data_IF_328302898019
#
_entry.id   IF_328302898019
#
_cell.length_a   1.000
_cell.length_b   1.000
_cell.length_c   1.000
_cell.angle_alpha   90.00
_cell.angle_beta   90.00
_cell.angle_gamma   90.00
#
_symmetry.space_group_name_H-M   'P 1'
#
loop_
_entity.id
_entity.type
_entity.pdbx_description
1 polymer ?
#
# COMPACT_ATOMS: atom_id res chain seq x y z
N UNK A 1 -5.24 -16.84 -9.82
CA UNK A 1 -5.50 -15.29 -8.62
C UNK A 1 -4.44 -15.45 -7.41
N UNK A 2 -4.67 -14.15 -6.42
CA UNK A 2 -3.71 -13.81 -5.49
C UNK A 2 -4.32 -13.59 -4.43
N UNK A 3 -4.12 -14.09 -3.05
CA UNK A 3 -4.81 -13.62 -1.93
C UNK A 3 -3.47 -13.23 -1.18
N UNK A 4 -3.53 -12.29 -0.27
CA UNK A 4 -2.85 -11.48 0.35
C UNK A 4 -3.26 -11.65 1.97
N UNK A 5 -2.94 -12.40 2.70
CA UNK A 5 -2.82 -12.77 3.89
C UNK A 5 -2.69 -12.01 5.07
N UNK A 6 -3.62 -11.28 6.09
CA UNK A 6 -3.05 -10.45 7.08
C UNK A 6 -1.79 -11.35 7.90
N UNK A 7 -1.67 -12.49 8.38
CA UNK A 7 -1.02 -13.12 9.04
C UNK A 7 -1.02 -14.92 8.56
N UNK A 8 -0.39 -14.83 6.82
CA UNK A 8 -0.50 -15.79 6.59
C UNK A 8 0.31 -15.74 4.64
N UNK A 9 1.22 -14.77 5.02
CA UNK A 9 1.47 -14.62 3.68
C UNK A 9 0.96 -14.65 2.15
N UNK A 10 1.48 -15.09 0.99
CA UNK A 10 0.50 -14.79 -0.33
C UNK A 10 0.25 -16.26 -0.83
N UNK A 11 -0.86 -16.62 -0.86
CA UNK A 11 -1.50 -17.44 -1.47
C UNK A 11 -1.73 -17.37 -3.30
N UNK A 12 -1.72 -18.30 -4.15
CA UNK A 12 -1.94 -18.47 -5.87
C UNK A 12 -2.77 -19.63 -5.73
N UNK A 13 -3.62 -19.23 -6.94
CA UNK A 13 -4.46 -20.20 -7.31
C UNK A 13 -4.02 -20.75 -8.76
N UNK A 14 -3.94 -21.16 -9.92
CA UNK A 14 -4.30 -21.79 -11.15
C UNK A 14 -5.64 -21.83 -11.74
N UNK A 15 -5.82 -22.76 -10.58
CA UNK A 15 -7.49 -23.14 -11.10
C UNK A 15 -9.19 -22.65 -10.25
N UNK A 16 -8.91 -21.48 -10.31
CA UNK A 16 -10.43 -20.87 -10.35
C UNK A 16 -10.89 -20.93 -8.67
N UNK A 17 -9.74 -21.09 -7.55
CA UNK A 17 -10.06 -21.20 -6.36
C UNK A 17 -10.19 -22.21 -5.72
N UNK A 18 -10.09 -23.57 -6.68
CA UNK A 18 -10.08 -25.26 -6.50
C UNK A 18 -9.46 -25.48 -5.30
N UNK A 19 -7.88 -24.82 -5.59
CA UNK A 19 -6.74 -25.28 -4.74
C UNK A 19 -5.94 -24.40 -4.78
N UNK A 20 -5.32 -24.11 -3.50
CA UNK A 20 -4.71 -22.43 -3.25
C UNK A 20 -2.79 -23.56 -2.98
N UNK A 21 -2.01 -22.49 -3.23
CA UNK A 21 -0.49 -22.66 -3.28
C UNK A 21 0.14 -21.69 -2.41
N UNK A 22 0.57 -21.82 -1.31
CA UNK A 22 1.34 -20.59 -0.39
C UNK A 22 2.63 -20.49 -1.51
N UNK A 23 2.82 -19.12 -1.63
CA UNK A 23 4.04 -18.43 -2.83
C UNK A 23 5.12 -17.82 -1.92
N UNK A 24 5.14 -17.48 -0.29
CA UNK A 24 5.95 -16.84 0.56
C UNK A 24 6.63 -17.37 1.71
N UNK A 25 6.14 -18.70 2.12
CA UNK A 25 6.40 -19.48 3.19
C UNK A 25 8.09 -19.36 3.23
N UNK A 26 8.72 -19.24 1.84
CA UNK A 26 10.19 -18.75 2.32
C UNK A 26 10.64 -17.52 2.67
N UNK A 27 9.77 -16.87 2.33
CA UNK A 27 10.17 -15.27 2.29
C UNK A 27 10.66 -14.20 4.02
N UNK A 28 11.24 -13.29 4.20
CA UNK A 28 11.14 -12.86 5.49
C UNK A 28 9.72 -11.41 5.44
N UNK A 29 8.67 -11.75 4.34
CA UNK A 29 7.85 -11.27 5.21
C UNK A 29 6.57 -11.69 5.53
N UNK A 30 5.38 -12.03 6.66
CA UNK A 30 4.52 -12.72 6.84
C UNK A 30 3.16 -11.89 6.80
N UNK A 31 3.12 -10.60 7.39
CA UNK A 31 2.13 -9.82 7.16
C UNK A 31 1.55 -8.81 6.09
N UNK A 32 1.03 -9.01 5.79
CA UNK A 32 0.54 -8.60 4.06
C UNK A 32 -0.61 -7.57 3.96
N UNK A 33 -0.54 -6.76 3.49
CA UNK A 33 -1.98 -5.57 3.58
C UNK A 33 -2.73 -5.25 2.20
N UNK A 34 -1.86 -5.48 1.28
CA UNK A 34 -2.09 -5.48 -0.10
C UNK A 34 -1.60 -6.09 -1.03
N UNK A 35 -2.28 -6.78 -2.19
CA UNK A 35 -1.43 -7.22 -3.49
C UNK A 35 -2.29 -6.85 -4.59
N UNK A 36 -1.08 -6.64 -5.91
CA UNK A 36 -1.70 -5.93 -7.10
C UNK A 36 -0.82 -6.29 -8.49
N UNK A 37 -1.83 -7.23 -8.86
CA UNK A 37 -0.98 -7.59 -10.69
C UNK A 37 -0.60 -6.15 -11.39
N UNK A 38 0.27 -6.10 -11.74
CA UNK A 38 0.76 -5.03 -12.80
C UNK A 38 -0.41 -5.42 -13.89
N UNK A 39 -0.95 -4.33 -14.48
CA UNK A 39 -1.95 -4.46 -15.66
C UNK A 39 -1.04 -4.83 -17.32
N UNK A 40 0.17 -3.83 -16.88
CA UNK A 40 1.01 -4.41 -18.57
C UNK A 40 1.74 -5.85 -18.45
N UNK A 41 2.00 -6.38 -17.42
CA UNK A 41 2.19 -7.50 -17.09
C UNK A 41 1.75 -8.57 -16.19
N UNK A 42 1.28 -9.32 -16.26
CA UNK A 42 1.14 -10.42 -15.26
C UNK A 42 1.87 -10.86 -14.32
N UNK A 43 3.29 -11.56 -14.87
CA UNK A 43 4.07 -11.86 -13.92
C UNK A 43 4.52 -11.09 -13.32
N UNK A 44 4.47 -9.66 -12.72
CA UNK A 44 4.79 -8.76 -12.15
C UNK A 44 3.59 -8.37 -10.89
N UNK A 45 3.91 -8.60 -9.66
CA UNK A 45 3.21 -8.75 -8.46
C UNK A 45 4.25 -7.51 -7.38
N UNK A 46 3.37 -6.99 -7.43
CA UNK A 46 3.53 -5.68 -5.95
C UNK A 46 2.58 -6.34 -5.15
N UNK A 47 3.38 -6.16 -4.25
CA UNK A 47 2.94 -6.58 -1.98
C UNK A 47 3.39 -5.81 -1.47
N UNK A 48 2.42 -5.20 -0.70
CA UNK A 48 2.63 -4.11 0.10
C UNK A 48 2.55 -5.13 1.67
N UNK A 49 3.28 -5.05 2.33
CA UNK A 49 3.49 -5.77 3.85
C UNK A 49 2.68 -5.05 5.01
N UNK A 50 2.40 -5.56 5.97
CA UNK A 50 1.37 -5.45 7.44
C UNK A 50 0.26 -5.07 7.39
N UNK A 51 -0.56 -5.82 8.34
CA UNK A 51 -1.96 -5.76 8.26
C UNK A 51 -2.69 -4.66 7.85
N UNK A 52 -3.22 -4.32 7.37
CA UNK A 52 -4.42 -3.24 7.13
C UNK A 52 -5.91 -2.75 8.13
N UNK A 53 -5.26 -2.88 9.22
CA UNK A 53 -5.98 -2.86 10.58
C UNK A 53 -5.58 -2.23 11.95
N UNK A 54 -5.88 -1.91 12.85
CA UNK A 54 -6.22 -1.03 13.92
C UNK A 54 -6.09 -1.98 14.89
N UNK A 55 -5.54 -2.93 14.98
CA UNK A 55 -5.91 -3.66 16.06
C UNK A 55 -4.67 -3.69 17.33
N UNK A 56 -4.38 -4.43 18.78
CA UNK A 56 -3.39 -3.73 19.23
C UNK A 56 -2.26 -5.11 18.80
N UNK A 57 -2.73 -6.17 18.14
CA UNK A 57 -1.97 -7.12 17.31
C UNK A 57 -1.72 -7.32 15.88
N UNK A 58 -1.66 -6.08 15.64
CA UNK A 58 -1.27 -5.92 14.32
C UNK A 58 -0.19 -6.39 13.95
N UNK A 59 0.16 -7.26 12.86
CA UNK A 59 1.32 -7.75 12.00
C UNK A 59 1.73 -6.73 11.56
N UNK A 60 3.78 -6.34 11.80
CA UNK A 60 3.89 -5.31 10.83
C UNK A 60 4.53 -5.76 10.00
N UNK A 61 5.04 -4.76 8.63
CA UNK A 61 5.42 -5.03 7.41
C UNK A 61 6.41 -4.45 7.55
N UNK A 62 7.60 -4.50 6.56
CA UNK A 62 9.14 -3.89 6.42
C UNK A 62 9.26 -3.29 4.61
N UNK A 63 7.58 -3.02 4.57
CA UNK A 63 7.65 -2.11 2.94
C UNK A 63 6.79 -2.77 1.71
N UNK A 64 7.52 -2.12 0.76
CA UNK A 64 7.13 -2.59 -0.47
C UNK A 64 7.66 -3.96 -1.02
N UNK A 65 7.20 -5.39 -2.11
CA UNK A 65 7.85 -6.12 -2.69
C UNK A 65 6.91 -6.20 -3.71
N UNK A 66 8.37 -6.61 -4.77
CA UNK A 66 8.05 -6.91 -6.21
C UNK A 66 8.14 -8.14 -6.41
N UNK A 67 7.31 -9.03 -6.92
CA UNK A 67 7.72 -10.42 -7.81
C UNK A 67 8.21 -9.99 -9.44
N UNK A 68 8.58 -10.35 -10.38
CA UNK A 68 8.90 -10.08 -11.41
C UNK A 68 8.45 -11.66 -12.07
N UNK A 69 8.02 -12.77 -11.71
CA UNK A 69 7.57 -14.20 -11.89
C UNK A 69 6.95 -14.75 -11.41
N UNK A 70 5.79 -14.02 -11.21
CA UNK A 70 4.30 -14.69 -10.92
C UNK A 70 4.49 -15.34 -9.30
N UNK A 71 5.22 -14.50 -8.23
CA UNK A 71 5.33 -14.71 -6.71
C UNK A 71 6.47 -15.92 -6.53
N UNK A 72 7.26 -16.35 -7.54
CA UNK A 72 7.88 -17.39 -7.03
C UNK A 72 9.49 -16.66 -6.57
N UNK A 73 9.89 -15.48 -6.32
CA UNK A 73 10.58 -14.81 -5.93
C UNK A 73 10.16 -12.94 -5.90
N UNK A 74 10.74 -12.51 -4.51
CA UNK A 74 9.88 -11.17 -4.46
C UNK A 74 11.54 -10.44 -3.67
N UNK A 75 11.44 -9.16 -4.06
CA UNK A 75 12.52 -8.11 -3.81
C UNK A 75 12.19 -6.81 -2.99
N UNK A 76 12.73 -6.45 -1.89
CA UNK A 76 12.44 -5.39 -1.28
C UNK A 76 12.27 -4.00 -1.82
N UNK A 77 11.41 -3.03 -2.43
CA UNK A 77 11.71 -2.20 -3.03
C UNK A 77 11.91 -0.99 -2.29
N UNK A 78 11.49 -1.28 -1.32
CA UNK A 78 12.02 0.28 -0.01
C UNK A 78 10.77 0.40 0.93
N UNK A 79 10.12 1.88 1.35
CA UNK A 79 9.65 2.13 2.26
C UNK A 79 9.55 1.11 3.63
N UNK A 80 10.58 0.74 3.86
CA UNK A 80 10.79 0.12 5.46
C UNK A 80 10.72 0.50 6.28
N UNK A 81 10.21 1.74 6.82
CA UNK A 81 9.51 2.38 7.90
C UNK A 81 8.08 2.75 8.22
N UNK A 82 7.10 1.97 6.63
CA UNK A 82 5.80 2.07 6.39
C UNK A 82 4.72 1.67 7.45
N UNK A 83 5.44 -0.14 8.29
CA UNK A 83 4.83 -1.12 8.92
C UNK A 83 3.49 -1.75 8.78
N UNK A 84 2.76 -0.87 7.36
CA UNK A 84 1.13 -0.91 7.00
C UNK A 84 0.95 -0.21 5.76
N UNK A 85 0.70 -1.07 4.64
CA UNK A 85 0.41 -0.59 3.33
C UNK A 85 -0.52 -0.86 2.98
N UNK A 86 -1.53 -0.46 2.85
CA UNK A 86 -3.19 -0.55 2.22
C UNK A 86 -3.28 -0.41 0.91
N UNK A 87 -2.48 0.08 -0.25
CA UNK A 87 -3.41 0.02 -1.51
C UNK A 87 -1.46 0.04 -2.29
N UNK A 88 -1.87 -0.86 -3.25
CA UNK A 88 -0.95 -0.26 -4.52
C UNK A 88 -1.83 -0.33 -5.49
N UNK A 89 -1.21 0.79 -6.36
CA UNK A 89 -1.47 0.89 -7.60
C UNK A 89 -0.79 1.36 -8.69
N UNK A 90 -0.72 0.39 -9.72
CA UNK A 90 0.30 0.52 -11.35
C UNK A 90 -0.47 1.53 -11.77
N UNK A 91 -0.21 2.39 -12.86
CA UNK A 91 -0.44 3.28 -13.38
C UNK A 91 -1.17 2.78 -14.65
N UNK A 92 -2.33 2.70 -15.08
CA UNK A 92 -2.87 2.03 -16.10
C UNK A 92 -2.07 2.27 -17.51
N UNK A 93 -1.70 3.82 -17.57
CA UNK A 93 -0.79 4.24 -18.83
C UNK A 93 0.56 3.99 -18.40
N UNK A 94 1.52 4.11 -17.62
CA UNK A 94 2.69 3.83 -17.72
C UNK A 94 3.24 2.60 -16.78
N UNK A 95 3.51 1.51 -16.81
CA UNK A 95 4.05 0.47 -16.00
C UNK A 95 5.50 1.00 -14.86
N UNK A 96 5.70 2.84 -15.17
CA UNK A 96 7.02 2.90 -14.16
C UNK A 96 6.50 3.51 -13.06
N UNK A 97 5.21 3.83 -13.55
CA UNK A 97 4.51 4.71 -12.81
C UNK A 97 3.47 4.06 -11.17
N UNK A 98 3.85 4.07 -10.24
CA UNK A 98 3.11 2.96 -8.96
C UNK A 98 3.04 4.25 -7.98
N UNK A 99 1.90 4.08 -7.43
CA UNK A 99 1.66 4.58 -6.45
C UNK A 99 1.10 3.39 -4.58
N UNK A 100 2.01 4.17 -3.42
CA UNK A 100 1.93 3.04 -2.19
C UNK A 100 1.18 4.27 -1.29
N UNK A 101 -0.16 3.34 -1.20
CA UNK A 101 -0.96 4.29 0.02
C UNK A 101 -0.32 3.60 1.48
N UNK A 102 0.02 4.38 1.97
CA UNK A 102 1.36 4.01 3.34
C UNK A 102 0.51 4.45 4.63
N UNK A 103 0.06 3.60 5.29
CA UNK A 103 -0.66 3.81 6.80
C UNK A 103 0.29 4.73 7.86
N UNK A 104 1.57 4.02 8.07
CA UNK A 104 2.77 4.01 8.52
C UNK A 104 2.75 3.34 9.83
N UNK A 105 3.38 3.60 10.83
CA UNK A 105 3.66 3.13 11.94
C UNK A 105 2.55 3.42 12.99
N UNK A 106 1.27 2.25 13.88
CA UNK A 106 0.42 2.74 14.55
C UNK A 106 0.33 3.28 16.12
N UNK A 107 2.40 2.97 16.48
CA UNK A 107 2.06 3.07 17.57
C UNK A 107 3.26 4.01 17.99
N UNK A 108 3.82 4.59 17.01
CA UNK A 108 4.49 5.93 16.89
C UNK A 108 4.52 6.54 15.86
N UNK A 109 4.63 8.26 15.86
CA UNK A 109 4.37 9.42 14.85
C UNK A 109 5.82 9.03 13.64
N UNK A 110 5.31 9.49 12.79
CA UNK A 110 6.09 9.23 11.41
C UNK A 110 6.58 8.13 10.85
N UNK A 111 8.02 7.86 10.04
CA UNK A 111 7.52 6.33 9.40
C UNK A 111 7.41 6.47 8.30
N UNK A 112 7.69 5.97 7.15
CA UNK A 112 7.35 6.04 5.95
C UNK A 112 5.43 5.67 5.80
N UNK A 113 5.40 7.55 5.88
CA UNK A 113 3.62 7.55 6.38
C UNK A 113 3.07 8.88 4.83
N UNK A 114 1.98 8.00 4.56
CA UNK A 114 1.31 9.25 3.56
C UNK A 114 1.28 8.27 2.23
N UNK A 115 1.34 9.16 0.50
CA UNK A 115 0.88 8.57 -0.49
C UNK A 115 2.59 8.86 -1.51
N UNK A 116 2.99 7.55 -1.42
CA UNK A 116 4.20 7.39 -1.94
C UNK A 116 3.71 7.21 -3.76
N UNK A 117 4.86 7.95 -4.69
CA UNK A 117 4.95 7.65 -5.84
C UNK A 117 5.90 7.78 -6.06
N UNK A 118 6.37 6.53 -7.16
CA UNK A 118 7.41 5.69 -7.86
C UNK A 118 7.32 6.52 -9.39
N UNK A 119 8.28 6.90 -10.59
CA UNK A 119 8.31 6.89 -11.56
C UNK A 119 9.25 5.96 -12.84
N UNK A 120 9.79 5.35 -11.86
CA UNK A 120 11.32 4.53 -11.56
C UNK A 120 11.11 2.97 -11.38
N UNK A 121 9.44 2.29 -11.69
CA UNK A 121 9.24 1.41 -10.86
C UNK A 121 9.88 0.92 -9.50
N UNK A 122 9.83 1.82 -8.58
CA UNK A 122 10.14 1.54 -7.50
C UNK A 122 11.22 1.16 -6.68
N UNK A 123 12.38 1.71 -7.86
CA UNK A 123 13.91 2.34 -7.32
C UNK A 123 14.12 3.38 -6.83
N UNK A 124 13.32 4.77 -6.71
CA UNK A 124 13.05 5.75 -5.92
C UNK A 124 11.38 5.68 -5.52
N UNK A 125 11.59 6.43 -4.37
CA UNK A 125 10.03 6.88 -3.89
C UNK A 125 10.13 8.26 -3.45
N UNK A 126 8.84 9.19 -4.22
CA UNK A 126 8.37 10.68 -3.69
C UNK A 126 7.23 10.43 -2.66
N UNK A 127 7.60 11.35 -1.65
CA UNK A 127 6.10 11.43 -0.69
C UNK A 127 4.95 12.46 -1.55
N UNK A 128 4.64 11.97 -1.92
CA UNK A 128 3.29 13.12 -2.58
C UNK A 128 2.29 13.52 -2.38
N UNK A 129 1.73 13.19 -1.11
CA UNK A 129 0.48 13.50 -0.34
C UNK A 129 1.32 13.01 1.39
N UNK A 130 1.71 13.93 1.81
CA UNK A 130 1.91 13.89 3.35
C UNK A 130 0.93 15.18 4.07
N UNK A 131 0.38 14.62 4.89
CA UNK A 131 -0.54 15.49 6.02
C UNK A 131 0.00 15.80 7.20
N UNK A 132 0.74 14.81 7.99
CA UNK A 132 1.00 15.27 9.34
C UNK A 132 1.62 14.21 9.85
N UNK A 133 2.80 13.75 10.88
CA UNK A 133 3.23 12.76 11.66
C UNK A 133 2.20 11.44 11.92
N UNK A 134 1.16 11.66 12.17
CA UNK A 134 -0.39 11.02 12.48
C UNK A 134 -1.04 10.45 11.61
N UNK A 135 -1.45 10.63 10.37
CA UNK A 135 -1.70 10.38 8.92
C UNK A 135 -1.44 9.78 8.02
N UNK A 136 -2.03 8.77 7.84
CA UNK A 136 -1.30 8.07 6.49
C UNK A 136 -2.55 7.72 5.27
N UNK A 137 -1.85 7.38 4.75
CA UNK A 137 -3.00 6.86 3.52
C UNK A 137 -3.53 5.71 3.30
N UNK A 138 -5.17 5.59 3.64
CA UNK A 138 -5.50 4.25 3.76
C UNK A 138 -5.96 3.80 2.50
N UNK A 139 -6.38 4.19 1.46
CA UNK A 139 -7.14 3.88 0.37
C UNK A 139 -6.92 4.70 -0.78
N UNK A 140 -6.53 4.40 -1.95
CA UNK A 140 -6.15 5.31 -3.02
C UNK A 140 -7.18 4.48 -4.51
N UNK A 141 -7.62 5.40 -5.36
CA UNK A 141 -8.42 5.03 -6.94
C UNK A 141 -8.30 5.95 -7.93
N UNK A 142 -7.33 5.47 -8.90
CA UNK A 142 -7.14 6.29 -9.70
C UNK A 142 -8.98 6.08 -10.51
N UNK A 143 -9.19 7.35 -11.47
CA UNK A 143 -9.94 7.18 -12.49
C UNK A 143 -9.47 6.16 -13.79
N UNK A 144 -10.59 5.43 -14.03
CA UNK A 144 -10.11 4.86 -15.19
C UNK A 144 -10.00 4.87 -17.04
N UNK A 145 -11.20 5.87 -17.07
CA UNK A 145 -11.41 7.04 -18.33
C UNK A 145 -9.82 8.15 -18.30
N UNK A 146 -9.26 8.55 -16.80
CA UNK A 146 -8.23 9.80 -17.28
C UNK A 146 -7.17 9.33 -15.47
N UNK A 147 -6.18 8.58 -15.88
CA UNK A 147 -4.95 8.46 -14.83
C UNK A 147 -4.39 10.09 -14.05
N UNK A 148 -5.20 10.84 -14.13
CA UNK A 148 -4.37 12.44 -14.17
C UNK A 148 -5.18 11.85 -12.87
N UNK A 149 -6.49 11.81 -13.04
CA UNK A 149 -7.70 11.80 -11.90
C UNK A 149 -7.37 10.78 -11.12
N UNK A 150 -6.87 11.23 -9.10
CA UNK A 150 -7.04 10.09 -8.11
C UNK A 150 -7.60 10.82 -7.04
N UNK A 151 -8.11 9.88 -6.44
CA UNK A 151 -8.86 10.34 -4.97
C UNK A 151 -7.75 9.15 -4.16
N UNK A 152 -7.76 10.17 -3.08
CA UNK A 152 -7.32 9.26 -1.53
C UNK A 152 -7.53 9.78 -0.52
N UNK A 153 -7.91 8.76 0.44
CA UNK A 153 -8.50 8.57 1.87
C UNK A 153 -7.27 8.75 2.78
N UNK A 154 -7.66 10.18 3.79
CA UNK A 154 -6.24 9.69 4.49
C UNK A 154 -7.10 9.51 6.09
N UNK A 155 -6.27 8.95 7.19
CA UNK A 155 -6.82 8.63 8.25
C UNK A 155 -5.72 8.77 9.20
N UNK A 156 -6.44 9.97 10.01
CA UNK A 156 -5.17 10.10 11.40
C UNK A 156 -5.78 9.29 12.46
N UNK A 157 -4.56 8.22 13.13
CA UNK A 157 -4.92 7.61 13.90
C UNK A 157 -3.40 6.88 14.63
N UNK A 158 -3.57 6.79 16.10
CA UNK A 158 -2.02 6.55 16.97
C UNK A 158 -3.10 5.84 17.98
N UNK A 159 -2.69 4.76 18.45
CA UNK A 159 -2.71 3.64 19.38
C UNK A 159 -1.26 4.07 20.64
N UNK A 160 -1.85 3.86 21.97
CA UNK A 160 -1.23 3.65 22.57
C UNK A 160 -1.83 2.43 23.84
N UNK A 161 -1.27 2.21 25.04
CA UNK A 161 -1.66 1.05 25.65
C UNK A 161 -2.73 1.14 26.63
N UNK A 162 -3.56 2.81 26.73
CA UNK A 162 -4.71 2.95 27.45
C UNK A 162 -5.78 3.62 26.20
N UNK A 163 -5.04 3.51 25.05
CA UNK A 163 -6.31 4.38 24.05
C UNK A 163 -5.90 4.59 22.54
N UNK A 164 -6.65 4.42 21.74
CA UNK A 164 -6.90 4.24 20.48
C UNK A 164 -7.68 5.40 19.75
N UNK A 165 -6.88 6.41 19.31
CA UNK A 165 -7.56 7.62 18.53
C UNK A 165 -7.60 6.98 17.14
N UNK A 166 -8.55 7.44 16.82
CA UNK A 166 -9.18 6.63 15.32
C UNK A 166 -9.93 7.94 14.62
N UNK A 167 -9.17 9.41 14.77
CA UNK A 167 -10.13 10.40 14.17
C UNK A 167 -8.92 11.13 14.55
N UNK A 168 -9.09 12.36 13.79
CA UNK A 168 -8.62 13.34 13.87
C UNK A 168 -8.46 14.70 12.65
N UNK A 169 -8.17 15.79 12.67
CA UNK A 169 -8.26 16.86 11.61
C UNK A 169 -7.27 16.58 10.75
N UNK A 170 -6.63 15.87 10.41
CA UNK A 170 -5.91 15.07 9.23
C UNK A 170 -6.55 13.33 8.37
N UNK A 171 -7.77 13.05 8.99
CA UNK A 171 -8.66 12.42 8.49
C UNK A 171 -9.58 12.97 7.68
N UNK A 172 -9.06 12.84 5.92
CA UNK A 172 -10.19 13.66 5.18
C UNK A 172 -9.67 12.68 3.72
N UNK A 173 -10.83 13.49 2.87
CA UNK A 173 -10.55 12.77 1.33
C UNK A 173 -9.88 13.74 0.43
N UNK A 174 -9.02 13.46 -0.27
CA UNK A 174 -8.55 14.34 -1.26
C UNK A 174 -8.44 14.03 -2.75
N UNK A 175 -8.17 14.98 -3.70
CA UNK A 175 -8.52 14.32 -5.03
C UNK A 175 -6.92 15.36 -5.87
N UNK A 176 -6.50 14.28 -6.83
CA UNK A 176 -5.63 14.93 -7.91
C UNK A 176 -6.16 14.98 -9.11
N UNK A 177 -5.67 15.90 -9.72
CA UNK A 177 -5.91 15.83 -11.42
C UNK A 177 -4.36 16.18 -12.09
N UNK A 178 -3.58 15.83 -11.90
CA UNK A 178 -2.17 16.08 -12.26
C UNK A 178 -1.42 14.90 -11.95
N UNK A 179 -1.93 13.42 -11.85
CA UNK A 179 -1.43 12.55 -11.84
C UNK A 179 -0.50 12.19 -10.49
N UNK A 180 -1.04 12.65 -9.28
CA UNK A 180 -0.33 12.68 -7.97
C UNK A 180 0.37 13.79 -7.73
N UNK A 181 0.56 14.67 -8.79
CA UNK A 181 1.30 15.84 -8.02
C UNK A 181 1.20 17.34 -6.91
N UNK A 182 -0.30 17.56 -7.31
CA UNK A 182 -1.02 17.90 -6.16
C UNK A 182 -2.19 17.68 -5.80
N UNK A 183 -2.54 17.71 -4.34
CA UNK A 183 -3.71 17.40 -3.65
C UNK A 183 -4.78 18.46 -3.12
N UNK A 184 -5.88 18.25 -3.46
CA UNK A 184 -6.89 19.34 -3.04
C UNK A 184 -7.89 17.92 -2.08
N UNK A 185 -7.93 19.13 -0.67
CA UNK A 185 -8.89 18.67 -0.05
C UNK A 185 -10.16 18.73 -0.36
N UNK A 186 -10.75 17.81 -0.41
CA UNK A 186 -12.74 17.80 -0.95
C UNK A 186 -13.74 17.40 -0.43
N UNK A 187 -13.28 17.27 1.14
CA UNK A 187 -14.52 17.41 2.08
C UNK A 187 -14.06 18.33 3.16
N UNK A 188 -15.20 19.40 3.91
CA UNK A 188 -15.35 20.07 4.89
C UNK A 188 -14.65 19.33 6.06
#
# INVERSE_FOLDING_TARGET
WYVAVGSGGVWKTTNSGTTWTPIADNQSFYSTGCITIDPHNTSRIWLGTGENVGGRHVGIGDGVYLSQNGGQTWKNMGLKKSEHISKIIVSPDDPNTVFVASQGPLWSPGGDRGLFKTTDRGQTWKNVLEINKWTGVTDLVIDHENSNILYAATWQKHRNVAAHIGGGPGTSLYKSIDNGETWFKINT
#
